data_IF_892944932131
#
_entry.id   IF_892944932131
#
_cell.length_a   1.000
_cell.length_b   1.000
_cell.length_c   1.000
_cell.angle_alpha   90.00
_cell.angle_beta   90.00
_cell.angle_gamma   90.00
#
_symmetry.space_group_name_H-M   'P 1'
#
loop_
_entity.id
_entity.type
_entity.pdbx_description
1 polymer ?
#
# COMPACT_ATOMS: atom_id res chain seq x y z
N UNK A 1 10.15 -24.06 -3.83
CA UNK A 1 10.28 -23.60 -4.87
C UNK A 1 10.72 -22.18 -4.86
N UNK A 2 11.35 -22.04 -6.25
CA UNK A 2 12.35 -20.43 -6.01
C UNK A 2 11.38 -19.19 -5.75
N UNK A 3 11.61 -18.37 -6.06
CA UNK A 3 11.48 -16.74 -6.17
C UNK A 3 10.85 -16.78 -7.50
N UNK A 4 11.38 -17.12 -8.59
CA UNK A 4 10.56 -17.43 -9.97
C UNK A 4 9.46 -18.14 -9.88
N UNK A 5 10.08 -19.26 -9.61
CA UNK A 5 8.65 -20.00 -9.85
C UNK A 5 7.18 -19.69 -9.00
N UNK A 6 7.23 -19.01 -7.81
CA UNK A 6 6.62 -18.24 -6.76
C UNK A 6 6.15 -17.03 -7.28
N UNK A 7 6.50 -16.60 -8.00
CA UNK A 7 5.58 -15.04 -8.43
C UNK A 7 4.91 -15.77 -9.75
N UNK A 8 5.78 -16.50 -10.46
CA UNK A 8 4.96 -17.24 -12.28
C UNK A 8 3.68 -17.80 -10.89
N UNK A 9 3.72 -18.74 -10.22
CA UNK A 9 2.39 -19.12 -9.59
C UNK A 9 1.20 -17.87 -9.41
N UNK A 10 1.84 -17.03 -8.36
CA UNK A 10 0.61 -15.96 -8.08
C UNK A 10 0.48 -15.06 -9.74
N UNK A 11 1.00 -14.62 -10.69
CA UNK A 11 0.74 -14.45 -11.60
C UNK A 11 -0.03 -15.04 -12.38
N UNK A 12 -0.25 -16.92 -12.47
CA UNK A 12 -1.30 -17.02 -12.76
C UNK A 12 -2.78 -17.31 -12.55
N UNK A 13 -2.76 -16.56 -11.02
CA UNK A 13 -3.63 -17.41 -10.18
C UNK A 13 -4.54 -15.45 -10.50
N UNK A 14 -4.10 -14.68 -10.82
CA UNK A 14 -4.36 -12.96 -10.69
C UNK A 14 -4.89 -12.57 -12.05
N UNK A 15 -5.44 -11.77 -12.04
CA UNK A 15 -6.16 -11.14 -13.24
C UNK A 15 -5.20 -10.24 -13.93
N UNK A 16 -5.08 -9.58 -14.96
CA UNK A 16 -4.07 -8.78 -15.68
C UNK A 16 -3.71 -7.45 -15.46
N UNK A 17 -4.76 -6.98 -15.35
CA UNK A 17 -5.10 -5.93 -14.16
C UNK A 17 -4.81 -5.28 -12.72
N UNK A 18 -4.90 -7.07 -11.98
CA UNK A 18 -4.49 -6.58 -10.52
C UNK A 18 -3.11 -6.48 -10.34
N UNK A 19 -2.68 -5.27 -9.72
CA UNK A 19 -1.33 -5.09 -9.38
C UNK A 19 -0.82 -5.51 -8.35
N UNK A 20 0.56 -6.73 -8.51
CA UNK A 20 0.56 -7.33 -7.45
C UNK A 20 2.41 -6.85 -6.86
N UNK A 21 2.10 -6.39 -5.42
CA UNK A 21 3.01 -5.57 -5.00
C UNK A 21 4.24 -6.67 -4.58
N UNK A 22 5.21 -6.78 -4.43
CA UNK A 22 6.40 -7.72 -3.97
C UNK A 22 6.77 -6.93 -2.78
N UNK A 23 6.35 -7.72 -1.71
CA UNK A 23 6.80 -6.71 -0.46
C UNK A 23 7.97 -7.41 -0.06
N UNK A 24 9.03 -6.42 -0.09
CA UNK A 24 10.31 -7.24 0.15
C UNK A 24 11.19 -6.12 1.59
N UNK A 25 10.10 -6.10 2.36
CA UNK A 25 10.60 -5.89 3.58
C UNK A 25 11.56 -6.83 3.96
N UNK A 26 12.84 -6.48 4.90
CA UNK A 26 13.78 -7.63 5.28
C UNK A 26 14.51 -7.92 4.40
N UNK A 27 14.33 -8.25 3.06
CA UNK A 27 14.54 -9.00 2.07
C UNK A 27 16.09 -7.83 1.59
N UNK A 28 17.17 -8.97 0.70
CA UNK A 28 18.53 -8.42 0.37
C UNK A 28 18.26 -7.68 -1.16
N UNK A 29 19.11 -6.77 -1.46
CA UNK A 29 19.26 -6.26 -3.13
C UNK A 29 19.37 -7.89 -3.94
N UNK A 30 20.27 -8.30 -3.58
CA UNK A 30 20.12 -9.44 -4.38
C UNK A 30 18.65 -10.69 -4.83
N UNK A 31 17.95 -10.78 -3.65
CA UNK A 31 16.39 -11.37 -3.54
C UNK A 31 15.33 -10.14 -4.91
N UNK A 32 15.50 -9.26 -4.39
CA UNK A 32 14.86 -8.10 -5.05
C UNK A 32 15.12 -7.93 -6.35
N UNK A 33 16.84 -8.15 -7.17
CA UNK A 33 16.90 -7.92 -8.28
C UNK A 33 15.99 -9.25 -8.87
N UNK A 34 16.31 -10.53 -8.30
CA UNK A 34 15.44 -11.73 -8.93
C UNK A 34 14.23 -11.80 -9.53
N UNK A 35 13.48 -10.58 -8.80
CA UNK A 35 11.87 -10.26 -8.44
C UNK A 35 11.59 -9.43 -9.55
N UNK A 36 12.40 -8.28 -9.77
CA UNK A 36 12.56 -7.51 -10.79
C UNK A 36 13.17 -7.79 -11.92
N UNK A 37 14.08 -8.90 -12.11
CA UNK A 37 14.36 -9.46 -13.62
C UNK A 37 13.49 -10.30 -14.42
N UNK A 38 12.37 -10.83 -13.38
CA UNK A 38 11.50 -11.23 -13.94
C UNK A 38 9.85 -10.36 -14.32
N UNK A 39 10.28 -9.09 -14.39
CA UNK A 39 9.34 -8.01 -14.74
C UNK A 39 8.33 -7.42 -13.47
N UNK A 40 8.78 -7.68 -12.46
CA UNK A 40 8.00 -7.44 -11.39
C UNK A 40 8.48 -5.93 -11.29
N UNK A 41 7.75 -4.68 -11.19
CA UNK A 41 8.07 -3.34 -10.80
C UNK A 41 7.65 -2.72 -9.61
N UNK A 42 6.51 -3.56 -9.00
CA UNK A 42 5.93 -2.47 -7.86
C UNK A 42 6.65 -3.72 -6.57
N UNK A 43 7.27 -2.56 -5.79
CA UNK A 43 7.67 -3.10 -4.36
C UNK A 43 7.35 -2.51 -3.19
N UNK A 44 6.90 -3.19 -2.13
CA UNK A 44 6.52 -2.41 -1.13
C UNK A 44 7.45 -2.95 -0.09
N UNK A 45 7.86 -1.72 0.80
CA UNK A 45 8.70 -1.66 2.17
C UNK A 45 8.06 -1.43 3.30
N UNK A 46 8.50 -1.29 4.47
CA UNK A 46 7.14 -1.10 5.54
C UNK A 46 8.13 0.07 6.30
N UNK A 47 9.24 0.61 6.35
CA UNK A 47 10.35 1.22 6.75
C UNK A 47 10.94 2.13 6.00
N UNK A 48 10.78 3.28 5.99
CA UNK A 48 11.54 4.48 5.11
C UNK A 48 13.27 4.29 5.20
N UNK A 49 13.54 4.02 6.07
CA UNK A 49 15.06 3.84 6.22
C UNK A 49 15.26 2.78 5.33
N UNK A 50 14.65 1.51 5.23
CA UNK A 50 15.10 0.29 4.44
C UNK A 50 14.88 0.78 2.89
N UNK A 51 13.63 1.35 2.72
CA UNK A 51 13.34 2.14 1.35
C UNK A 51 14.60 2.49 0.70
N UNK A 52 14.91 3.77 1.37
CA UNK A 52 15.97 4.65 0.76
C UNK A 52 17.08 3.67 0.77
N UNK A 53 17.80 3.04 1.81
CA UNK A 53 19.20 2.16 1.53
C UNK A 53 18.83 0.93 0.35
N UNK A 54 17.74 0.75 -0.02
CA UNK A 54 17.23 0.07 -1.66
C UNK A 54 17.28 0.83 -2.81
N UNK A 55 16.70 2.13 -2.61
CA UNK A 55 16.13 2.78 -3.68
C UNK A 55 17.81 3.29 -4.63
N UNK A 56 19.06 4.13 -3.62
CA UNK A 56 19.85 3.64 -4.49
C UNK A 56 21.09 2.51 -5.26
N UNK A 57 20.36 1.52 -4.35
CA UNK A 57 21.05 0.38 -5.17
C UNK A 57 20.46 -0.70 -6.24
N UNK A 58 19.19 0.19 -6.48
CA UNK A 58 18.08 -0.79 -7.21
C UNK A 58 17.86 0.24 -8.64
N UNK A 59 17.16 -0.47 -9.80
CA UNK A 59 16.90 0.07 -10.63
C UNK A 59 15.92 1.29 -10.40
N UNK A 60 16.02 2.56 -11.47
CA UNK A 60 15.38 3.52 -10.72
C UNK A 60 13.64 3.41 -11.51
N UNK A 61 13.38 2.75 -12.27
CA UNK A 61 12.07 1.80 -12.83
C UNK A 61 11.05 1.38 -11.65
N UNK A 62 11.72 1.06 -10.56
CA UNK A 62 10.89 0.43 -9.50
C UNK A 62 9.89 1.36 -8.71
N UNK A 63 8.90 0.99 -9.25
CA UNK A 63 7.75 2.01 -8.19
C UNK A 63 7.46 1.71 -6.60
N UNK A 64 8.31 2.60 -5.68
CA UNK A 64 8.39 1.88 -4.21
C UNK A 64 6.93 2.57 -3.52
N UNK A 65 6.47 1.38 -3.07
CA UNK A 65 5.42 1.48 -2.16
C UNK A 65 5.70 1.40 -0.40
N UNK A 66 5.33 2.69 0.03
CA UNK A 66 5.09 2.90 1.06
C UNK A 66 4.19 1.90 1.97
N UNK A 67 3.85 0.84 2.50
CA UNK A 67 3.03 0.13 2.71
C UNK A 67 2.94 0.02 4.55
N UNK A 68 3.82 0.28 5.08
CA UNK A 68 3.98 0.27 6.35
C UNK A 68 3.84 1.97 7.07
N UNK A 69 3.30 2.07 8.84
CA UNK A 69 3.43 3.47 9.50
C UNK A 69 4.37 4.67 8.46
N UNK A 70 3.94 5.63 8.33
CA UNK A 70 4.77 6.83 8.30
C UNK A 70 5.15 7.45 9.12
N UNK A 71 6.33 7.43 9.75
CA UNK A 71 6.04 8.42 10.85
C UNK A 71 6.13 10.07 10.09
N UNK A 72 5.69 11.08 10.54
CA UNK A 72 6.07 12.19 10.25
C UNK A 72 7.06 12.91 9.85
N UNK A 73 8.13 13.00 10.89
CA UNK A 73 9.60 13.25 10.45
C UNK A 73 10.30 12.60 9.48
N UNK A 74 9.81 11.59 9.07
CA UNK A 74 10.75 10.51 7.87
C UNK A 74 9.84 10.92 6.44
N UNK A 75 8.31 12.22 6.39
CA UNK A 75 8.06 12.19 5.40
C UNK A 75 8.97 12.89 4.17
N UNK A 76 9.88 13.88 4.40
CA UNK A 76 10.96 14.58 3.63
C UNK A 76 12.05 13.32 2.86
N UNK A 77 12.39 11.85 3.46
CA UNK A 77 13.25 11.54 2.84
C UNK A 77 12.75 10.52 2.19
N UNK A 78 11.71 10.78 1.48
CA UNK A 78 10.55 9.70 0.87
C UNK A 78 10.14 10.87 -0.38
N UNK A 79 10.22 11.91 -0.26
CA UNK A 79 10.06 12.94 -1.49
C UNK A 79 10.84 12.35 -2.83
N UNK A 80 9.78 11.99 -3.84
CA UNK A 80 10.32 12.06 -5.21
C UNK A 80 11.26 10.51 -5.18
N UNK A 81 10.85 9.59 -4.43
CA UNK A 81 11.24 8.13 -4.22
C UNK A 81 10.57 7.43 -4.14
N UNK A 82 9.25 7.47 -3.45
CA UNK A 82 8.16 7.06 -3.42
C UNK A 82 7.55 6.99 -4.53
N UNK A 83 6.49 6.05 -4.81
CA UNK A 83 5.61 5.81 -6.37
C UNK A 83 4.11 6.06 -5.66
N UNK A 84 3.72 5.76 -4.35
CA UNK A 84 2.79 5.20 -3.63
C UNK A 84 2.56 5.44 -2.26
N UNK A 85 2.83 6.36 -1.16
CA UNK A 85 2.12 6.11 0.09
C UNK A 85 0.78 5.32 0.38
N UNK A 86 0.99 4.10 0.85
CA UNK A 86 -0.68 3.61 0.80
C UNK A 86 -0.53 3.59 2.54
N UNK A 87 -0.33 4.84 3.45
CA UNK A 87 -0.38 4.55 4.83
C UNK A 87 -0.57 6.25 5.45
N UNK A 88 -2.14 6.44 4.67
CA UNK A 88 -2.35 8.16 4.86
C UNK A 88 -3.78 7.96 6.32
N UNK A 89 -2.94 8.01 7.34
CA UNK A 89 -4.21 7.39 8.30
C UNK A 89 -4.44 8.55 9.60
N UNK A 90 -3.87 9.99 8.85
CA UNK A 90 -3.87 10.96 9.89
C UNK A 90 -3.98 12.46 9.24
N UNK A 91 -4.94 13.70 9.86
CA UNK A 91 -4.93 14.51 9.04
C UNK A 91 -3.27 15.37 9.62
N UNK A 92 -2.79 15.27 10.50
CA UNK A 92 -0.97 15.27 10.90
C UNK A 92 0.10 14.92 10.31
N UNK A 93 -0.61 13.77 9.74
CA UNK A 93 0.30 12.96 8.33
C UNK A 93 -0.28 13.36 7.18
N UNK A 94 -1.29 13.70 6.34
CA UNK A 94 -1.34 14.38 5.79
C UNK A 94 -0.56 16.07 5.61
N UNK A 95 -1.12 16.89 6.23
CA UNK A 95 -0.39 18.08 6.50
C UNK A 95 1.22 17.76 5.84
N UNK A 96 2.14 17.17 6.83
CA UNK A 96 3.32 16.80 6.79
C UNK A 96 3.59 16.28 5.42
N UNK A 97 2.89 15.50 4.44
CA UNK A 97 3.21 15.10 3.48
C UNK A 97 2.94 16.09 2.08
N UNK A 98 2.04 17.09 2.49
CA UNK A 98 1.68 18.78 1.72
C UNK A 98 2.63 19.34 1.79
N UNK A 99 2.85 19.42 2.86
CA UNK A 99 4.03 20.61 3.15
C UNK A 99 5.54 20.02 2.46
N UNK A 100 5.88 18.73 2.72
CA UNK A 100 6.86 18.52 2.52
C UNK A 100 7.27 18.52 0.77
N UNK A 101 6.22 17.93 0.09
CA UNK A 101 5.87 17.49 -1.30
C UNK A 101 5.85 19.59 -2.48
N UNK A 102 4.88 20.09 -1.63
CA UNK A 102 4.95 21.23 -1.86
C UNK A 102 6.18 22.06 -2.01
N UNK A 103 7.18 21.83 -0.73
CA UNK A 103 8.51 22.90 -0.43
C UNK A 103 9.39 21.99 -1.73
N UNK A 104 8.88 21.00 -2.56
CA UNK A 104 10.10 20.35 -3.71
C UNK A 104 8.91 20.00 -5.13
N UNK A 105 8.16 20.62 -5.22
CA UNK A 105 7.29 20.76 -6.18
C UNK A 105 7.07 19.80 -6.92
N UNK A 106 6.47 18.43 -5.79
CA UNK A 106 5.99 16.97 -6.26
C UNK A 106 4.57 16.88 -5.60
N UNK A 107 3.92 16.33 -6.40
CA UNK A 107 2.28 15.36 -5.85
C UNK A 107 2.90 14.18 -5.29
N UNK A 108 2.39 13.83 -3.89
CA UNK A 108 2.25 12.97 -3.43
C UNK A 108 0.52 11.74 -3.90
N UNK A 109 1.45 11.04 -4.40
CA UNK A 109 0.00 9.47 -4.16
C UNK A 109 -0.06 9.19 -2.99
N UNK A 110 -1.27 9.44 -2.87
CA UNK A 110 -1.62 8.21 -1.65
C UNK A 110 -2.66 7.41 -1.62
N UNK A 111 -2.79 6.10 -0.52
CA UNK A 111 -4.14 5.57 -0.33
C UNK A 111 -4.33 5.94 0.91
N UNK A 112 -5.71 6.04 1.35
CA UNK A 112 -6.24 6.02 2.98
C UNK A 112 -6.25 4.73 3.42
N UNK A 113 -5.69 4.68 4.42
CA UNK A 113 -5.32 3.33 5.13
C UNK A 113 -6.38 2.92 6.42
N UNK A 114 -7.53 2.28 6.07
CA UNK A 114 -8.55 1.79 7.02
C UNK A 114 -7.78 1.13 7.87
N UNK A 115 -8.31 1.74 9.28
CA UNK A 115 -8.43 0.21 10.47
C UNK A 115 -9.96 -0.33 10.35
N UNK A 116 -10.19 -0.75 9.81
CA UNK A 116 -11.43 -1.59 9.34
C UNK A 116 -11.89 -2.70 10.51
N UNK A 117 -10.60 -2.99 11.38
CA UNK A 117 -11.00 -4.09 11.89
C UNK A 117 -11.08 -3.38 13.57
N UNK A 118 -11.16 -2.20 13.54
CA UNK A 118 -10.92 -1.18 14.71
C UNK A 118 -9.93 -1.59 15.85
N UNK A 119 -8.86 -2.15 15.37
CA UNK A 119 -7.92 -2.90 16.27
C UNK A 119 -6.89 -1.50 16.87
N UNK A 120 -7.01 -1.65 18.81
CA UNK A 120 -6.25 -0.53 18.59
C UNK A 120 -4.71 -0.25 18.31
N UNK A 121 -4.15 -1.63 18.35
CA UNK A 121 -2.80 -1.95 17.79
C UNK A 121 -2.04 -1.62 16.64
N UNK A 122 -3.48 -0.96 15.31
CA UNK A 122 -3.30 -0.82 14.21
C UNK A 122 -3.67 0.45 13.31
N UNK A 123 -2.21 0.87 12.89
CA UNK A 123 -2.71 1.93 12.45
C UNK A 123 -3.86 2.31 11.01
N UNK A 124 -4.13 3.14 10.99
CA UNK A 124 -5.44 3.28 9.92
C UNK A 124 -6.53 4.37 10.30
N UNK A 125 -7.25 4.92 10.07
CA UNK A 125 -8.29 5.72 9.94
C UNK A 125 -9.43 5.31 10.41
N UNK A 126 -10.23 5.59 11.69
CA UNK A 126 -11.72 4.91 11.62
C UNK A 126 -12.55 5.27 11.05
N UNK A 127 -13.66 4.80 10.76
CA UNK A 127 -14.85 5.41 9.98
C UNK A 127 -15.38 7.09 10.11
N UNK A 128 -15.40 6.69 11.52
CA UNK A 128 -15.92 8.37 11.86
C UNK A 128 -15.31 9.12 11.78
N UNK A 129 -14.22 9.17 11.87
CA UNK A 129 -12.87 10.04 11.22
C UNK A 129 -12.92 9.90 9.46
N UNK A 130 -13.22 9.44 8.80
CA UNK A 130 -12.94 9.48 7.67
C UNK A 130 -13.16 10.89 6.42
N UNK A 131 -14.64 10.79 7.01
CA UNK A 131 -15.37 12.53 6.12
C UNK A 131 -14.30 13.43 6.73
N UNK A 132 -13.82 13.48 7.76
CA UNK A 132 -13.46 14.85 8.69
C UNK A 132 -11.29 14.66 8.08
N UNK A 133 -10.94 13.62 7.54
CA UNK A 133 -9.76 13.26 6.54
C UNK A 133 -10.00 13.72 4.85
N UNK A 134 -11.31 13.43 4.53
CA UNK A 134 -11.41 13.49 3.00
C UNK A 134 -11.25 15.05 2.81
N UNK A 135 -12.19 15.59 3.23
CA UNK A 135 -12.54 16.85 3.76
C UNK A 135 -10.73 17.59 3.68
N UNK A 136 -9.87 16.87 4.53
CA UNK A 136 -8.72 17.96 4.98
C UNK A 136 -7.99 17.59 3.31
N UNK A 137 -8.00 16.24 2.78
CA UNK A 137 -7.65 16.06 1.63
C UNK A 137 -7.69 16.75 0.15
N UNK A 138 -9.20 17.27 0.72
CA UNK A 138 -9.36 18.27 -1.03
C UNK A 138 -8.86 19.92 -0.35
N UNK A 139 -8.18 20.11 0.25
CA UNK A 139 -7.90 21.44 0.56
C UNK A 139 -6.56 21.28 0.32
N UNK A 140 -5.49 20.33 0.50
CA UNK A 140 -4.44 20.02 -0.09
C UNK A 140 -3.61 20.00 -1.63
N UNK A 141 -3.12 20.81 -1.63
CA UNK A 141 -2.32 21.02 -3.25
C UNK A 141 -1.36 20.11 -3.84
N UNK A 142 -0.96 19.24 -2.77
CA UNK A 142 0.47 18.81 -3.38
C UNK A 142 0.04 17.26 -2.76
N UNK A 143 -0.51 16.97 -2.88
CA UNK A 143 -1.50 15.34 -2.29
C UNK A 143 -2.51 14.78 -2.68
N UNK A 144 -2.32 13.77 -3.63
CA UNK A 144 -3.49 12.72 -4.75
C UNK A 144 -4.02 11.67 -3.52
N UNK A 145 -5.24 11.86 -3.50
CA UNK A 145 -5.62 10.17 -2.98
C UNK A 145 -6.28 9.30 -4.44
N UNK A 146 -5.53 8.27 -3.98
CA UNK A 146 -5.75 7.32 -5.10
C UNK A 146 -6.66 6.16 -5.19
N UNK A 147 -7.27 6.26 -3.89
CA UNK A 147 -8.22 4.89 -3.48
C UNK A 147 -7.67 4.37 -1.85
N UNK A 148 -7.82 3.29 -1.48
CA UNK A 148 -8.08 3.41 0.12
C UNK A 148 -7.17 1.93 -0.09
N UNK A 149 -6.55 1.29 1.20
CA UNK A 149 -5.44 0.89 1.94
C UNK A 149 -5.92 -0.14 3.09
N UNK A 150 -6.78 -1.25 3.39
CA UNK A 150 -6.70 -1.95 4.28
C UNK A 150 -5.92 -3.00 4.67
N UNK A 151 -5.51 -3.43 5.85
CA UNK A 151 -5.04 -4.77 6.38
C UNK A 151 -5.90 -5.14 7.23
N UNK A 152 -6.83 -6.55 7.03
CA UNK A 152 -7.65 -7.16 8.02
C UNK A 152 -7.35 -7.53 9.03
N UNK A 153 -7.97 -7.84 10.30
CA UNK A 153 -7.75 -8.56 10.81
C UNK A 153 -7.25 -10.00 10.84
N UNK A 154 -6.31 -10.81 11.36
CA UNK A 154 -6.69 -12.15 11.60
C UNK A 154 -7.99 -12.63 12.22
N UNK A 155 -8.90 -13.73 11.51
CA UNK A 155 -10.22 -13.93 11.82
C UNK A 155 -10.15 -15.16 10.92
N UNK A 156 -11.95 -15.99 11.13
CA UNK A 156 -12.25 -16.61 10.46
C UNK A 156 -12.64 -16.10 8.85
N UNK A 157 -12.21 -16.80 7.92
CA UNK A 157 -12.65 -16.89 6.71
C UNK A 157 -13.75 -15.85 6.38
N UNK A 158 -14.76 -16.24 7.33
CA UNK A 158 -16.28 -15.75 6.72
C UNK A 158 -15.74 -14.31 7.51
N UNK A 159 -15.03 -14.01 8.41
CA UNK A 159 -15.66 -12.85 9.21
C UNK A 159 -14.37 -11.85 8.24
N UNK A 160 -13.21 -12.36 7.45
CA UNK A 160 -12.38 -11.80 6.71
C UNK A 160 -13.11 -11.23 5.57
N UNK A 161 -13.93 -11.99 4.57
CA UNK A 161 -14.59 -11.59 3.65
C UNK A 161 -15.60 -10.66 4.19
N UNK A 162 -16.37 -10.32 5.41
CA UNK A 162 -17.05 -9.56 5.74
C UNK A 162 -16.41 -7.99 5.39
N UNK A 163 -14.97 -7.93 6.40
CA UNK A 163 -14.17 -7.12 6.45
C UNK A 163 -13.60 -6.37 5.08
N UNK A 164 -13.33 -7.49 3.91
CA UNK A 164 -13.19 -7.05 2.49
C UNK A 164 -14.31 -6.54 1.87
N UNK A 165 -14.95 -7.04 2.09
CA UNK A 165 -17.01 -6.62 1.04
C UNK A 165 -17.05 -5.43 1.63
N UNK A 166 -17.03 -4.83 2.96
CA UNK A 166 -17.42 -3.57 3.67
C UNK A 166 -16.38 -2.76 3.03
N UNK A 167 -15.08 -2.71 2.75
CA UNK A 167 -14.09 -1.65 2.38
C UNK A 167 -14.39 -1.31 1.06
N UNK A 168 -15.38 -2.81 0.24
CA UNK A 168 -15.55 -2.21 -1.53
C UNK A 168 -16.44 -1.24 -1.51
N UNK A 169 -17.26 -1.67 -0.42
CA UNK A 169 -18.25 -0.73 -0.11
C UNK A 169 -18.14 0.09 0.11
N UNK A 170 -17.46 0.97 1.17
CA UNK A 170 -16.86 2.05 1.25
C UNK A 170 -16.37 2.72 -0.51
N UNK A 171 -15.13 1.53 -0.23
CA UNK A 171 -14.60 2.66 -1.72
C UNK A 171 -16.00 2.79 -3.06
N UNK A 172 -16.45 2.06 -3.23
CA UNK A 172 -17.50 2.17 -4.50
C UNK A 172 -19.00 3.85 -4.08
N UNK A 173 -18.74 3.70 -2.69
CA UNK A 173 -19.62 4.69 -2.32
C UNK A 173 -18.74 6.31 -2.60
N UNK A 174 -17.49 6.42 -2.02
CA UNK A 174 -16.56 7.20 -2.47
C UNK A 174 -16.38 7.54 -3.78
N UNK A 175 -16.35 6.39 -4.98
CA UNK A 175 -16.57 6.32 -6.40
C UNK A 175 -17.51 7.29 -7.23
N UNK A 176 -18.66 7.53 -6.24
CA UNK A 176 -19.61 7.77 -6.56
C UNK A 176 -19.83 9.96 -6.48
N UNK A 177 -19.01 9.89 -5.49
CA UNK A 177 -18.94 11.21 -4.98
C UNK A 177 -17.85 12.02 -5.95
N UNK A 178 -18.24 13.00 -5.98
CA UNK A 178 -17.22 14.13 -6.82
C UNK A 178 -16.01 14.94 -5.84
N UNK A 179 -14.68 14.56 -6.22
CA UNK A 179 -13.53 15.11 -5.79
C UNK A 179 -13.02 15.81 -6.47
N UNK A 180 -12.09 16.85 -5.98
CA UNK A 180 -11.23 17.38 -6.61
C UNK A 180 -9.40 16.74 -6.81
N UNK A 181 -9.51 16.38 -5.79
CA UNK A 181 -8.47 15.89 -5.31
C UNK A 181 -8.10 14.17 -4.73
N UNK A 182 -9.66 13.50 -4.88
CA UNK A 182 -9.70 12.55 -4.52
C UNK A 182 -10.16 11.68 -5.83
N UNK A 183 -9.36 10.03 -5.53
CA UNK A 183 -9.87 9.41 -6.98
C UNK A 183 -9.86 7.94 -6.55
N UNK A 184 -10.81 7.02 -6.96
CA UNK A 184 -10.72 5.80 -6.60
C UNK A 184 -10.92 4.92 -7.35
N UNK A 185 -9.63 4.91 -7.34
CA UNK A 185 -8.87 4.10 -8.68
C UNK A 185 -8.38 2.64 -8.33
N UNK A 186 -7.64 2.78 -6.62
CA UNK A 186 -7.08 1.85 -6.44
C UNK A 186 -8.12 1.36 -4.85
N UNK A 187 -7.92 -0.04 -4.75
CA UNK A 187 -8.59 -0.82 -3.78
C UNK A 187 -7.22 -1.69 -3.22
N UNK A 188 -6.27 -1.63 -2.50
CA UNK A 188 -5.11 -2.26 -1.93
C UNK A 188 -5.69 -2.92 -0.90
N UNK A 189 -5.49 -4.27 -1.01
CA UNK A 189 -6.12 -5.49 0.06
C UNK A 189 -5.68 -6.87 -0.11
N UNK A 190 -5.48 -7.46 0.72
CA UNK A 190 -4.85 -8.93 0.40
C UNK A 190 -3.54 -8.72 0.81
N UNK A 191 -3.38 -10.11 1.02
CA UNK A 191 -1.30 -10.59 1.20
C UNK A 191 -1.30 -11.85 1.15
N UNK A 192 -0.19 -12.30 1.72
CA UNK A 192 -0.10 -13.84 1.39
C UNK A 192 -0.98 -14.99 1.30
N UNK A 193 -1.69 -14.63 2.71
CA UNK A 193 -2.48 -15.26 3.08
C UNK A 193 -4.39 -15.33 2.58
N UNK A 194 -4.52 -14.32 2.43
CA UNK A 194 -5.93 -13.96 2.29
C UNK A 194 -5.84 -13.59 0.60
N UNK A 195 -4.95 -13.20 -0.40
CA UNK A 195 -5.18 -12.35 -1.29
C UNK A 195 -5.88 -12.79 -2.61
N UNK A 196 -6.16 -13.86 -2.53
CA UNK A 196 -7.57 -14.83 -3.10
C UNK A 196 -8.77 -14.52 -2.81
N UNK A 197 -8.83 -14.22 -1.77
CA UNK A 197 -10.22 -13.96 -0.56
C UNK A 197 -10.16 -12.11 -1.54
N UNK A 198 -9.74 -11.77 -0.98
CA UNK A 198 -9.31 -10.09 -1.44
C UNK A 198 -9.86 -10.36 -2.64
N UNK A 199 -9.21 -10.56 -3.36
CA UNK A 199 -9.85 -10.30 -5.07
C UNK A 199 -11.23 -10.51 -5.19
N UNK A 200 -11.60 -11.58 -4.84
CA UNK A 200 -12.91 -12.07 -5.03
C UNK A 200 -13.88 -10.62 -4.87
N UNK A 201 -13.62 -10.05 -3.46
CA UNK A 201 -14.18 -8.96 -2.80
C UNK A 201 -14.10 -7.53 -3.98
N UNK A 202 -13.26 -7.67 -4.31
CA UNK A 202 -13.11 -6.63 -5.56
C UNK A 202 -11.66 -6.03 -5.60
N UNK A 203 -10.86 -6.46 -5.02
CA UNK A 203 -9.48 -5.54 -4.96
C UNK A 203 -8.71 -5.64 -5.66
N UNK A 204 -8.12 -4.73 -6.27
CA UNK A 204 -7.27 -4.61 -7.91
C UNK A 204 -5.78 -4.33 -7.38
N UNK A 205 -5.47 -4.20 -6.04
CA UNK A 205 -4.00 -4.30 -5.92
C UNK A 205 -3.67 -5.30 -4.42
N UNK A 206 -2.62 -6.12 -5.08
CA UNK A 206 -2.57 -6.82 -3.70
C UNK A 206 -0.61 -6.96 -2.88
N UNK A 207 -0.90 -7.35 -1.79
CA UNK A 207 0.46 -7.05 -1.06
C UNK A 207 1.47 -8.36 -0.32
N UNK A 208 1.99 -9.54 -1.71
CA UNK A 208 2.54 -10.76 -1.10
C UNK A 208 4.17 -10.40 -1.23
N UNK A 209 4.28 -10.75 0.30
CA UNK A 209 5.77 -10.99 0.73
C UNK A 209 6.52 -12.76 1.04
N UNK A 210 5.84 -13.53 2.43
CA UNK A 210 5.99 -14.48 1.94
C UNK A 210 5.27 -15.87 0.65
N UNK A 211 4.59 -15.25 0.24
CA UNK A 211 4.24 -15.90 -1.32
C UNK A 211 5.02 -16.04 -2.09
N UNK A 212 6.11 -14.61 -1.90
CA UNK A 212 7.01 -14.63 -3.19
C UNK A 212 8.10 -15.15 -2.31
N UNK A 213 9.33 -14.21 -1.42
CA UNK A 213 10.02 -14.00 -0.90
C UNK A 213 10.50 -16.06 0.23
N UNK A 214 9.55 -16.45 0.26
CA UNK A 214 9.40 -17.35 1.50
C UNK A 214 9.49 -16.87 2.56
N UNK A 215 9.27 -18.12 4.08
CA UNK A 215 9.59 -17.41 5.31
C UNK A 215 10.50 -16.94 5.64
N UNK A 216 10.49 -15.80 6.17
CA UNK A 216 11.24 -15.16 6.89
C UNK A 216 12.64 -16.02 8.37
N UNK A 217 13.80 -15.90 7.83
CA UNK A 217 14.46 -16.59 8.50
C UNK A 217 14.82 -15.41 9.51
N UNK A 218 14.82 -15.73 10.70
CA UNK A 218 14.87 -14.51 12.37
C UNK A 218 16.10 -14.98 12.61
N UNK A 219 16.84 -16.10 12.04
CA UNK A 219 18.24 -16.20 12.70
C UNK A 219 19.22 -14.88 11.86
N UNK A 220 19.40 -13.93 12.76
CA UNK A 220 20.33 -13.03 12.91
C UNK A 220 20.20 -12.02 13.63
#
# INVERSE_FOLDING_TARGET
>A
MSIEENVKMIRNTIEKDVTLIAVSKTKPVEEIKKVYDIGIRDFGENKVQELIDKYDKLPKDIKWHLIGHLQRNKVKYIVGKVHLIQSLDSIRLLQEIDKHYSANNEIANTLIQINIGREESKTGVLLEKLDELLQQCENCNNVKVKGLMAIVPQATEESCRCYFKKMKDIFEDLKKKSFKNIQMDILSMGMSGDYSMALQEGSNMIRVGQGIFGKRNYNN
#
